data_IF_779887107051
#
_entry.id   IF_779887107051
#
_cell.length_a   1.000
_cell.length_b   1.000
_cell.length_c   1.000
_cell.angle_alpha   90.00
_cell.angle_beta   90.00
_cell.angle_gamma   90.00
#
_symmetry.space_group_name_H-M   'P 1'
#
loop_
_entity.id
_entity.type
_entity.pdbx_description
1 polymer ?
#
# COMPACT_ATOMS: atom_id res chain seq x y z
N UNK A 1 -16.24 5.45 2.25
CA UNK A 1 -15.52 4.03 2.22
C UNK A 1 -14.64 3.87 3.49
N UNK A 2 -15.03 2.78 4.02
CA UNK A 2 -14.56 2.26 5.77
C UNK A 2 -12.88 2.45 5.35
N UNK A 3 -11.81 3.31 5.29
CA UNK A 3 -10.49 3.15 5.61
C UNK A 3 -10.01 2.50 6.42
N UNK A 4 -10.55 0.97 5.93
CA UNK A 4 -9.38 -0.01 6.79
C UNK A 4 -8.15 0.16 7.22
N UNK A 5 -7.44 0.35 7.51
CA UNK A 5 -5.95 0.65 7.70
C UNK A 5 -4.81 -0.36 8.43
N UNK A 6 -3.91 -0.71 7.91
CA UNK A 6 -3.10 -1.57 8.49
C UNK A 6 -1.84 -0.90 8.89
N UNK A 7 -1.60 -1.00 10.43
CA UNK A 7 0.05 -0.31 10.85
C UNK A 7 1.21 -1.49 10.39
N UNK A 8 2.48 -0.69 10.09
CA UNK A 8 3.62 -1.52 9.54
C UNK A 8 4.18 -2.57 10.46
N UNK A 9 3.71 -2.36 11.65
CA UNK A 9 3.99 -3.42 12.55
C UNK A 9 2.83 -4.86 12.68
N UNK A 10 1.58 -4.59 12.40
CA UNK A 10 0.74 -5.70 11.75
C UNK A 10 0.79 -6.29 9.74
N UNK A 11 1.79 -5.28 9.29
CA UNK A 11 2.01 -6.01 7.93
C UNK A 11 3.28 -6.75 8.24
N UNK A 12 4.02 -6.40 8.81
CA UNK A 12 5.18 -7.47 8.96
C UNK A 12 4.65 -8.26 9.36
N UNK A 13 4.03 -8.36 10.33
CA UNK A 13 3.42 -9.78 11.21
C UNK A 13 2.51 -10.78 10.18
N UNK A 14 1.84 -9.69 8.82
CA UNK A 14 0.94 -10.88 8.21
C UNK A 14 1.76 -11.27 6.99
N UNK A 15 2.63 -10.55 6.69
CA UNK A 15 4.07 -11.00 5.89
C UNK A 15 5.14 -12.48 6.16
N UNK A 16 4.92 -12.23 7.73
CA UNK A 16 5.61 -13.18 8.35
C UNK A 16 4.96 -14.66 8.19
N UNK A 17 3.74 -14.34 8.44
CA UNK A 17 2.34 -15.89 8.26
C UNK A 17 1.69 -15.73 7.13
N UNK A 18 2.26 -15.27 6.00
CA UNK A 18 2.20 -15.60 4.58
C UNK A 18 0.61 -14.93 4.18
N UNK A 19 0.17 -14.39 5.26
CA UNK A 19 -1.30 -14.24 5.04
C UNK A 19 -1.55 -13.16 4.03
N UNK A 20 -0.34 -12.12 3.21
CA UNK A 20 -0.41 -11.15 2.53
C UNK A 20 -0.88 -11.55 1.41
N UNK A 21 -1.70 -11.82 0.62
CA UNK A 21 -2.07 -12.15 -0.94
C UNK A 21 -1.10 -11.01 -1.69
N UNK A 22 -1.12 -9.93 -1.88
CA UNK A 22 -0.88 -8.49 -2.78
C UNK A 22 -0.62 -7.17 -2.35
N UNK A 23 0.62 -6.56 -2.77
CA UNK A 23 1.03 -4.97 -2.53
C UNK A 23 0.52 -4.70 -3.54
N UNK A 24 -0.52 -3.73 -2.98
CA UNK A 24 -0.67 -2.61 -4.15
C UNK A 24 -0.40 -1.01 -3.95
N UNK A 25 0.69 -0.40 -5.20
CA UNK A 25 1.11 0.44 -5.59
C UNK A 25 0.50 1.50 -6.02
N UNK A 26 -0.20 2.16 -5.73
CA UNK A 26 -1.00 3.81 -5.93
C UNK A 26 -0.66 4.61 -5.98
N UNK A 27 -0.38 5.65 -7.16
CA UNK A 27 -0.37 6.61 -7.83
C UNK A 27 -1.31 7.59 -7.32
N UNK A 28 -1.29 8.26 -6.34
CA UNK A 28 -2.08 9.81 -6.37
C UNK A 28 -2.52 10.96 -7.27
N UNK A 29 -3.04 11.46 -7.15
CA UNK A 29 -3.01 12.87 -7.86
C UNK A 29 -2.03 14.00 -7.34
N UNK A 30 -1.71 13.26 -6.44
CA UNK A 30 -0.34 14.57 -6.02
C UNK A 30 1.14 13.91 -6.54
N UNK A 31 1.01 12.76 -7.27
CA UNK A 31 1.90 12.18 -7.95
C UNK A 31 3.03 11.42 -6.72
N UNK A 32 2.61 11.08 -5.42
CA UNK A 32 2.87 10.61 -4.42
C UNK A 32 2.49 8.91 -4.22
N UNK A 33 2.99 8.61 -3.76
CA UNK A 33 3.02 6.51 -4.04
C UNK A 33 2.25 5.83 -2.62
N UNK A 34 1.39 5.45 -2.49
CA UNK A 34 0.79 4.76 -1.29
C UNK A 34 0.66 3.37 -1.63
N UNK A 35 1.14 2.72 -0.38
CA UNK A 35 0.57 1.23 -0.32
C UNK A 35 -0.70 0.71 0.61
N UNK A 36 -1.24 -0.39 -0.65
CA UNK A 36 -2.62 -1.27 -0.07
C UNK A 36 -2.55 -2.17 -0.01
N UNK A 37 -2.73 -3.11 1.14
CA UNK A 37 -2.41 -4.61 1.45
C UNK A 37 -3.87 -5.49 0.86
N UNK A 38 -3.74 -6.68 0.54
CA UNK A 38 -4.96 -7.29 0.48
C UNK A 38 -4.23 -8.37 0.92
N UNK A 39 -5.13 -9.01 2.38
CA UNK A 39 -4.53 -10.05 3.11
C UNK A 39 -5.89 -11.28 2.41
N UNK A 40 -4.75 -12.53 2.67
CA UNK A 40 -5.88 -13.34 1.75
C UNK A 40 -7.09 -14.26 2.59
N UNK A 41 -7.03 -13.67 4.28
CA UNK A 41 -8.06 -14.14 4.88
C UNK A 41 -8.86 -12.87 5.26
N UNK A 42 -8.62 -11.82 4.91
CA UNK A 42 -10.04 -10.58 5.07
C UNK A 42 -9.90 -9.98 3.95
N UNK A 43 -11.21 -9.74 3.38
CA UNK A 43 -11.56 -9.15 1.81
C UNK A 43 -11.46 -7.70 1.74
N UNK A 44 -10.97 -7.13 1.05
CA UNK A 44 -10.47 -5.30 1.10
C UNK A 44 -9.22 -4.87 1.23
N UNK A 45 -9.07 -4.04 0.65
CA UNK A 45 -7.77 -2.91 0.54
C UNK A 45 -7.45 -2.05 1.47
N UNK A 46 -6.16 -2.53 2.55
CA UNK A 46 -5.72 -2.44 3.84
C UNK A 46 -5.04 -0.99 3.76
N UNK A 47 -4.93 0.47 4.04
CA UNK A 47 -4.60 1.36 3.69
C UNK A 47 -2.96 1.78 4.50
N UNK A 48 -1.80 1.32 3.84
CA UNK A 48 -0.67 0.97 5.22
C UNK A 48 -0.47 2.77 5.47
N UNK A 49 -1.01 2.47 7.27
CA UNK A 49 -0.39 3.88 8.04
C UNK A 49 0.99 3.80 9.00
N UNK A 50 1.70 4.75 9.15
CA UNK A 50 2.29 5.12 9.66
C UNK A 50 2.01 4.90 11.52
N UNK A 51 2.78 4.68 12.32
CA UNK A 51 2.61 4.82 14.04
C UNK A 51 1.77 5.72 14.41
N UNK A 52 1.75 7.02 13.50
CA UNK A 52 0.93 8.16 13.91
C UNK A 52 -0.62 8.12 13.52
N UNK A 53 -1.13 7.66 12.86
CA UNK A 53 -2.45 7.26 12.39
C UNK A 53 -2.68 8.16 11.16
N UNK A 54 -1.57 7.74 10.34
CA UNK A 54 -1.57 8.91 9.07
C UNK A 54 -0.45 7.85 7.92
N UNK A 55 -1.03 8.28 6.30
CA UNK A 55 -1.36 7.19 5.25
C UNK A 55 0.38 7.64 5.23
N UNK A 56 1.03 6.36 5.03
CA UNK A 56 2.49 6.38 4.57
C UNK A 56 2.25 7.08 2.99
N UNK A 57 3.17 7.56 2.82
CA UNK A 57 3.23 8.29 1.45
C UNK A 57 4.56 8.09 0.87
N UNK A 58 5.04 8.34 -0.26
CA UNK A 58 6.42 8.46 -0.82
C UNK A 58 6.10 9.05 -1.92
N UNK A 59 7.06 10.01 -2.37
CA UNK A 59 7.91 10.36 -3.45
C UNK A 59 7.97 10.19 -4.46
N UNK A 60 8.50 8.90 -4.30
CA UNK A 60 9.22 8.15 -5.38
C UNK A 60 9.27 6.82 -5.31
N UNK A 61 8.75 5.53 -6.51
CA UNK A 61 8.61 4.64 -6.39
C UNK A 61 10.21 4.04 -6.57
N UNK A 62 10.90 4.76 -6.38
CA UNK A 62 12.64 4.35 -5.79
C UNK A 62 12.88 4.20 -4.81
N UNK A 63 12.36 5.10 -4.08
CA UNK A 63 12.31 4.88 -2.21
C UNK A 63 11.19 3.90 -1.80
N UNK A 64 10.19 3.61 -2.92
CA UNK A 64 8.93 2.63 -1.59
C UNK A 64 9.77 1.67 -2.31
N UNK A 65 10.45 1.01 -3.32
CA UNK A 65 11.35 0.18 -3.47
C UNK A 65 11.91 -0.70 -2.75
N UNK A 66 12.84 0.37 -2.08
CA UNK A 66 13.87 0.36 -1.25
C UNK A 66 13.01 -0.02 0.21
N UNK A 67 12.19 0.92 0.63
CA UNK A 67 11.39 0.44 1.52
C UNK A 67 11.06 -1.00 1.84
N UNK A 68 10.30 -1.31 0.71
CA UNK A 68 9.42 -2.44 0.58
C UNK A 68 10.81 -3.71 0.68
N UNK A 69 11.72 -3.73 0.10
CA UNK A 69 13.06 -4.67 -0.21
C UNK A 69 13.68 -5.17 1.18
N UNK A 70 13.80 -3.55 1.84
CA UNK A 70 14.49 -3.66 3.20
C UNK A 70 13.23 -3.82 4.39
N UNK A 71 12.76 -3.66 4.58
CA UNK A 71 11.44 -3.96 5.10
C UNK A 71 10.57 -5.08 5.34
N UNK A 72 9.97 -5.47 4.68
CA UNK A 72 9.24 -6.16 4.39
C UNK A 72 10.00 -7.46 3.80
N UNK A 73 10.84 -7.65 2.67
CA UNK A 73 12.07 -8.84 2.42
C UNK A 73 10.93 -9.56 1.07
N UNK A 74 10.16 -10.65 1.19
CA UNK A 74 10.26 -11.37 0.33
C UNK A 74 8.28 -10.81 0.34
N UNK A 75 7.75 -10.29 -0.78
CA UNK A 75 6.22 -9.86 -0.83
C UNK A 75 6.03 -11.03 -2.21
N UNK A 76 4.78 -11.31 -2.10
CA UNK A 76 4.53 -12.15 -2.72
C UNK A 76 4.12 -11.89 -4.70
N UNK A 77 3.26 -10.64 -4.48
CA UNK A 77 3.20 -9.89 -5.83
C UNK A 77 2.76 -8.41 -5.22
N UNK A 78 3.23 -7.64 -6.03
CA UNK A 78 3.10 -6.16 -6.23
C UNK A 78 2.87 -5.78 -7.20
N UNK A 79 1.39 -4.98 -6.89
CA UNK A 79 0.66 -4.26 -8.15
C UNK A 79 1.10 -2.81 -8.03
N UNK A 80 1.48 -2.30 -9.47
CA UNK A 80 1.72 -0.82 -9.87
C UNK A 80 0.54 -0.05 -10.31
N UNK A 81 -0.30 0.99 -9.79
CA UNK A 81 -1.41 1.30 -10.21
C UNK A 81 -1.40 3.01 -10.23
N UNK A 82 -0.74 3.52 -11.95
CA UNK A 82 -0.22 4.74 -12.28
C UNK A 82 -1.79 5.51 -11.97
N UNK A 83 -1.57 6.63 -11.86
CA UNK A 83 -2.59 7.52 -12.21
C UNK A 83 -2.46 8.20 -13.46
N UNK A 84 -3.62 8.44 -14.21
CA UNK A 84 -3.95 8.52 -15.74
C UNK A 84 -4.79 9.57 -15.74
N UNK A 85 -4.27 10.84 -16.29
CA UNK A 85 -5.52 11.87 -16.48
C UNK A 85 -6.77 11.30 -17.60
N UNK A 86 -6.76 10.24 -17.29
CA UNK A 86 -8.08 10.14 -18.69
C UNK A 86 -9.18 9.26 -17.57
N UNK A 87 -9.18 8.90 -16.46
CA UNK A 87 -10.09 8.43 -15.72
C UNK A 87 -10.99 9.48 -15.19
N UNK A 88 -12.14 10.13 -15.81
CA UNK A 88 -13.45 10.07 -15.06
C UNK A 88 -13.75 9.13 -14.09
N UNK A 89 -13.58 9.56 -12.91
CA UNK A 89 -14.00 8.67 -11.50
C UNK A 89 -13.17 8.16 -10.45
N UNK A 90 -13.04 9.17 -9.33
CA UNK A 90 -12.76 9.44 -8.06
C UNK A 90 -11.61 9.61 -7.35
N UNK A 91 -11.72 10.77 -6.87
CA UNK A 91 -10.63 11.24 -6.22
C UNK A 91 -10.15 10.32 -4.75
N UNK A 92 -9.23 9.40 -5.78
CA UNK A 92 -8.17 8.57 -4.93
C UNK A 92 -7.05 9.90 -4.43
N UNK A 93 -6.94 10.68 -3.30
CA UNK A 93 -6.20 10.88 -2.40
C UNK A 93 -5.65 10.20 -1.59
N UNK A 94 -4.22 10.06 -1.61
CA UNK A 94 -3.96 9.76 -0.01
C UNK A 94 -4.01 11.20 1.33
#
# INVERSE_FOLDING_TARGET
MGNETISELELIDNLASGAVKRLKLVQGEDLKFCIYIQLSWKGGDLLLETQRKKPRVWSSLDRLAKHINSKYGSVPVVELYLWSKESNGKNRRC
#
